data_IF_719089604329
#
_entry.id   IF_719089604329
#
_cell.length_a   1.000
_cell.length_b   1.000
_cell.length_c   1.000
_cell.angle_alpha   90.00
_cell.angle_beta   90.00
_cell.angle_gamma   90.00
#
_symmetry.space_group_name_H-M   'P 1'
#
loop_
_entity.id
_entity.type
_entity.pdbx_description
1 polymer ?
#
# COMPACT_ATOMS: atom_id res chain seq x y z
N UNK A 1 -13.40 -31.25 21.84
CA UNK A 1 -11.81 -31.28 21.53
C UNK A 1 -12.22 -29.54 20.80
N UNK A 2 -10.99 -28.53 20.86
CA UNK A 2 -11.09 -27.22 20.67
C UNK A 2 -10.76 -27.29 19.32
N UNK A 3 -11.73 -26.94 18.22
CA UNK A 3 -11.24 -26.91 16.89
C UNK A 3 -9.94 -25.68 16.41
N UNK A 4 -10.17 -24.54 17.12
CA UNK A 4 -9.34 -23.62 16.95
C UNK A 4 -7.92 -23.60 17.81
N UNK A 5 -7.28 -24.71 18.13
CA UNK A 5 -5.74 -25.51 18.89
C UNK A 5 -4.80 -25.78 18.26
N UNK A 6 -5.87 -26.17 16.60
CA UNK A 6 -4.95 -26.86 15.76
C UNK A 6 -4.56 -26.03 14.73
N UNK A 7 -5.44 -25.13 14.50
CA UNK A 7 -5.05 -23.75 13.30
C UNK A 7 -3.93 -22.77 13.92
N UNK A 8 -3.94 -22.99 15.10
CA UNK A 8 -3.02 -21.61 16.00
C UNK A 8 -1.36 -22.59 15.52
N UNK A 9 -0.96 -23.93 15.85
CA UNK A 9 0.31 -24.62 16.11
C UNK A 9 0.78 -24.45 14.12
N UNK A 10 -0.49 -24.97 13.58
CA UNK A 10 0.04 -24.77 12.45
C UNK A 10 0.45 -23.59 11.77
N UNK A 11 -0.22 -22.26 12.36
CA UNK A 11 0.01 -20.87 11.89
C UNK A 11 1.42 -20.86 12.78
N UNK A 12 2.09 -21.06 14.07
CA UNK A 12 3.69 -21.18 14.39
C UNK A 12 4.34 -21.65 13.94
N UNK A 13 4.18 -22.59 13.08
CA UNK A 13 5.16 -23.63 12.30
C UNK A 13 4.75 -22.62 10.64
N UNK A 14 3.70 -21.74 10.16
CA UNK A 14 4.08 -21.38 8.90
C UNK A 14 5.37 -20.39 8.84
N UNK A 15 5.00 -19.15 10.00
CA UNK A 15 5.88 -18.11 10.30
C UNK A 15 7.44 -18.89 11.07
N UNK A 16 7.41 -19.89 10.98
CA UNK A 16 9.10 -20.38 11.64
C UNK A 16 9.44 -21.23 10.65
N UNK A 17 8.50 -21.73 8.90
CA UNK A 17 9.26 -22.68 8.09
C UNK A 17 9.46 -21.58 7.02
N UNK A 18 9.15 -20.11 6.98
CA UNK A 18 10.69 -19.10 5.92
C UNK A 18 8.39 -18.59 4.98
N UNK A 19 7.64 -18.80 5.35
CA UNK A 19 6.61 -18.04 4.91
C UNK A 19 7.37 -15.94 4.10
N UNK A 20 7.00 -15.96 3.28
CA UNK A 20 7.85 -14.97 2.76
C UNK A 20 7.05 -13.30 3.61
N UNK A 21 8.01 -13.06 4.37
CA UNK A 21 7.12 -11.98 5.67
C UNK A 21 7.09 -10.65 5.05
N UNK A 22 8.28 -10.40 4.07
CA UNK A 22 8.43 -9.16 3.34
C UNK A 22 8.65 -9.55 1.92
N UNK A 23 8.87 -8.19 1.08
CA UNK A 23 9.17 -8.19 -0.22
C UNK A 23 9.16 -6.76 -0.50
N UNK A 24 10.51 -6.56 -0.91
CA UNK A 24 10.83 -5.40 -1.39
C UNK A 24 11.09 -5.32 -2.62
N UNK A 25 11.09 -4.93 -3.53
CA UNK A 25 11.53 -4.27 -5.01
C UNK A 25 12.25 -2.76 -5.12
N UNK A 26 13.53 -2.75 -5.44
CA UNK A 26 13.51 -1.56 -5.91
C UNK A 26 14.22 -1.32 -7.73
N UNK A 27 13.71 -0.44 -8.36
CA UNK A 27 14.30 -0.13 -9.72
C UNK A 27 14.32 1.31 -9.89
N UNK A 28 15.62 1.32 -10.50
CA UNK A 28 16.68 2.52 -11.20
C UNK A 28 16.54 2.55 -12.80
N UNK A 29 16.09 3.72 -13.16
CA UNK A 29 15.61 4.55 -14.26
C UNK A 29 16.43 5.66 -14.81
N UNK A 30 17.76 5.40 -15.42
CA UNK A 30 18.28 6.60 -16.17
C UNK A 30 17.84 6.86 -17.54
N UNK A 31 17.33 8.09 -18.07
CA UNK A 31 17.17 8.68 -19.53
C UNK A 31 17.96 10.43 -19.46
N UNK A 32 18.47 10.29 -20.84
CA UNK A 32 19.21 11.15 -21.34
C UNK A 32 18.35 11.61 -22.83
N UNK A 33 18.05 12.76 -22.67
CA UNK A 33 17.22 13.36 -23.79
C UNK A 33 18.27 14.17 -24.28
N UNK A 34 18.62 13.69 -26.08
CA UNK A 34 19.70 15.00 -26.13
C UNK A 34 18.92 15.60 -27.46
N UNK A 35 17.75 15.40 -27.88
CA UNK A 35 16.47 16.29 -28.64
C UNK A 35 17.55 18.07 -29.24
N UNK A 36 17.74 18.44 -28.22
CA UNK A 36 18.50 19.48 -28.12
C UNK A 36 19.49 19.59 -27.58
N UNK A 37 21.18 19.48 -28.41
CA UNK A 37 22.64 19.15 -28.16
C UNK A 37 22.99 20.68 -27.16
N UNK A 38 22.15 21.69 -27.12
CA UNK A 38 22.63 23.01 -26.04
C UNK A 38 21.86 22.60 -24.84
N UNK A 39 21.09 21.71 -24.43
CA UNK A 39 20.32 21.47 -23.50
C UNK A 39 19.50 20.25 -23.43
N UNK A 40 21.12 19.47 -22.81
CA UNK A 40 20.32 17.82 -22.38
C UNK A 40 19.46 17.59 -21.09
N UNK A 41 18.49 16.99 -21.39
CA UNK A 41 17.65 16.93 -20.28
C UNK A 41 18.07 15.04 -19.73
N UNK A 42 18.54 15.01 -18.60
CA UNK A 42 19.03 13.80 -17.75
C UNK A 42 17.89 13.95 -16.39
N UNK A 43 17.37 12.65 -16.20
CA UNK A 43 16.34 12.32 -15.57
C UNK A 43 17.25 11.00 -14.56
N UNK A 44 16.31 10.65 -13.46
CA UNK A 44 17.21 9.65 -12.76
C UNK A 44 16.18 9.22 -11.94
N UNK A 45 14.89 8.30 -12.16
CA UNK A 45 13.94 8.11 -11.58
C UNK A 45 14.86 6.79 -10.28
N UNK A 46 14.21 6.52 -9.22
CA UNK A 46 13.73 5.81 -8.09
C UNK A 46 12.50 5.28 -7.70
N UNK A 47 12.27 3.88 -7.62
CA UNK A 47 11.12 3.67 -6.98
C UNK A 47 11.68 2.35 -6.50
N UNK A 48 10.57 2.45 -4.97
CA UNK A 48 10.74 1.75 -3.68
C UNK A 48 9.71 0.96 -3.87
N UNK A 49 8.79 -0.12 -3.50
CA UNK A 49 7.90 -0.62 -3.55
C UNK A 49 8.31 -1.78 -2.59
N UNK A 50 7.98 -1.85 -1.36
CA UNK A 50 8.04 -2.73 -0.01
C UNK A 50 6.87 -3.23 0.25
N UNK A 51 6.23 -4.31 0.45
CA UNK A 51 5.00 -5.54 0.92
C UNK A 51 5.66 -6.12 2.23
N UNK A 52 5.21 -6.20 3.70
CA UNK A 52 4.90 -6.73 4.82
C UNK A 52 3.98 -7.44 4.82
N UNK A 53 4.53 -8.63 5.23
CA UNK A 53 2.90 -9.50 5.86
C UNK A 53 3.19 -9.38 7.16
N UNK A 54 2.55 -8.49 8.14
CA UNK A 54 3.30 -8.37 9.59
C UNK A 54 1.84 -9.33 10.44
N UNK A 55 0.90 -9.53 9.89
CA UNK A 55 0.25 -11.09 10.32
C UNK A 55 -0.34 -11.53 9.22
N UNK A 56 -1.23 -12.49 9.19
CA UNK A 56 -1.67 -13.53 8.24
C UNK A 56 -2.88 -12.09 7.75
N UNK A 57 -3.37 -11.20 8.75
CA UNK A 57 -4.54 -10.86 8.64
C UNK A 57 -4.64 -8.92 8.57
N UNK A 58 -2.63 -9.12 8.85
CA UNK A 58 -2.38 -7.34 8.29
C UNK A 58 -1.26 -7.15 7.28
N UNK A 59 -1.53 -6.82 6.15
CA UNK A 59 -0.47 -6.57 5.32
C UNK A 59 -0.50 -5.03 4.99
N UNK A 60 1.01 -4.62 5.18
CA UNK A 60 1.54 -2.85 4.84
C UNK A 60 2.26 -2.78 3.79
N UNK A 61 1.76 -1.95 2.89
CA UNK A 61 2.54 -1.79 1.95
C UNK A 61 3.19 -0.56 1.52
N UNK A 62 4.33 -0.16 1.56
CA UNK A 62 4.90 1.05 1.26
C UNK A 62 5.49 1.42 0.08
N UNK A 63 4.93 2.58 -0.63
CA UNK A 63 5.49 3.04 -2.08
C UNK A 63 6.13 4.01 -1.79
N UNK A 64 7.32 4.59 -2.91
CA UNK A 64 8.02 5.83 -2.98
C UNK A 64 8.79 6.09 -3.87
N UNK A 65 8.90 6.96 -4.32
CA UNK A 65 9.45 7.31 -6.00
C UNK A 65 10.30 8.68 -5.60
N UNK A 66 11.48 8.58 -6.03
CA UNK A 66 12.15 9.81 -5.95
C UNK A 66 13.00 9.84 -7.29
N UNK A 67 12.95 11.25 -6.89
CA UNK A 67 14.26 12.19 -8.20
C UNK A 67 15.72 11.86 -7.70
N UNK A 68 16.46 11.27 -8.41
CA UNK A 68 17.96 11.37 -7.70
C UNK A 68 18.79 12.48 -8.03
N UNK A 69 18.27 13.15 -9.42
CA UNK A 69 18.97 14.29 -9.81
C UNK A 69 18.73 15.44 -9.04
N UNK A 70 17.23 15.74 -8.73
CA UNK A 70 16.77 16.81 -7.78
C UNK A 70 16.91 16.72 -6.29
N UNK A 71 17.33 15.29 -5.78
CA UNK A 71 17.11 14.76 -4.69
C UNK A 71 16.06 15.24 -4.37
N UNK A 72 14.78 14.75 -4.27
CA UNK A 72 13.24 15.45 -4.41
C UNK A 72 12.48 13.52 -4.09
N UNK A 73 11.76 13.84 -3.26
CA UNK A 73 10.97 12.63 -3.06
C UNK A 73 9.69 13.23 -3.79
N UNK A 74 9.38 12.69 -5.07
CA UNK A 74 8.29 13.01 -5.81
C UNK A 74 6.89 12.36 -5.55
N UNK A 75 6.98 11.00 -4.73
CA UNK A 75 6.03 10.52 -4.18
C UNK A 75 5.81 9.28 -3.25
N UNK A 76 5.14 9.74 -2.13
CA UNK A 76 5.28 8.29 -1.31
C UNK A 76 3.74 8.25 -1.18
N UNK A 77 3.34 6.69 -0.67
CA UNK A 77 2.20 5.97 -0.02
C UNK A 77 2.72 5.40 0.40
N UNK A 78 1.49 5.20 1.72
CA UNK A 78 1.14 4.10 2.84
C UNK A 78 -0.12 3.46 2.43
N UNK A 79 -0.07 1.82 2.19
CA UNK A 79 -1.25 1.31 2.08
C UNK A 79 -1.29 -0.17 3.32
N UNK A 80 -2.30 0.32 4.06
CA UNK A 80 -2.70 -1.01 5.09
C UNK A 80 -4.12 -1.37 4.87
N UNK A 81 -4.00 -2.97 4.90
CA UNK A 81 -5.22 -3.94 4.33
C UNK A 81 -4.93 -4.37 5.81
N UNK A 82 -6.11 -4.18 6.99
CA UNK A 82 -6.50 -5.54 7.86
C UNK A 82 -8.05 -6.37 7.85
N UNK A 83 -7.59 -7.36 7.95
CA UNK A 83 -9.12 -8.82 7.65
C UNK A 83 -9.57 -9.15 9.20
N UNK A 84 -10.75 -8.75 9.19
CA UNK A 84 -11.48 -8.98 10.41
C UNK A 84 -12.65 -9.89 10.44
N UNK A 85 -12.28 -11.01 9.26
CA UNK A 85 -12.81 -12.23 9.01
C UNK A 85 -14.37 -12.05 8.01
N UNK A 86 -14.93 -11.41 9.07
CA UNK A 86 -16.46 -10.54 8.65
C UNK A 86 -16.32 -9.16 7.94
N UNK A 87 -14.92 -8.55 8.49
CA UNK A 87 -15.03 -7.05 7.95
C UNK A 87 -13.32 -7.04 7.23
N UNK A 88 -13.29 -6.35 6.27
CA UNK A 88 -12.10 -5.47 5.69
C UNK A 88 -12.10 -4.04 5.55
N UNK A 89 -10.37 -3.83 5.98
CA UNK A 89 -10.04 -2.45 6.52
C UNK A 89 -9.23 -2.01 4.80
N UNK A 90 -9.25 -1.35 4.44
CA UNK A 90 -7.86 -1.05 3.45
C UNK A 90 -7.73 0.79 3.59
N UNK A 91 -6.59 0.75 4.37
CA UNK A 91 -6.25 2.47 4.55
C UNK A 91 -5.31 2.82 3.84
N UNK A 92 -5.54 3.86 2.52
CA UNK A 92 -4.37 4.43 2.08
C UNK A 92 -3.97 5.77 2.29
N UNK A 93 -2.71 6.35 2.61
CA UNK A 93 -2.01 7.26 3.36
C UNK A 93 -1.03 7.79 1.85
N UNK A 94 -1.78 9.11 1.86
CA UNK A 94 -0.41 9.47 0.77
C UNK A 94 -0.17 11.36 1.46
N UNK A 95 0.89 11.16 2.03
CA UNK A 95 1.07 12.24 2.87
C UNK A 95 1.42 14.02 1.89
N UNK A 96 1.83 13.89 0.98
CA UNK A 96 2.17 14.75 0.09
C UNK A 96 2.23 14.73 -1.39
N UNK A 97 2.33 15.74 -2.25
CA UNK A 97 2.37 15.54 -3.52
C UNK A 97 0.82 15.57 -4.16
N UNK A 98 1.11 15.38 -5.36
CA UNK A 98 -0.26 15.05 -6.39
C UNK A 98 -1.13 13.86 -5.95
N UNK A 99 -1.88 13.66 -4.90
CA UNK A 99 -2.96 13.11 -4.88
C UNK A 99 -2.59 12.50 -3.15
N UNK A 100 -2.53 13.84 -2.89
CA UNK A 100 -2.47 13.94 -1.00
C UNK A 100 -3.65 13.69 -0.60
N UNK A 101 -3.59 12.77 0.35
CA UNK A 101 -4.72 12.31 1.28
C UNK A 101 -5.14 10.74 1.84
N UNK A 102 -6.23 10.92 2.72
CA UNK A 102 -6.11 9.92 3.60
C UNK A 102 -7.67 9.10 2.86
N UNK A 103 -7.51 7.73 2.97
CA UNK A 103 -9.02 6.72 2.33
C UNK A 103 -8.67 5.63 3.29
N UNK A 104 -9.70 5.78 4.01
CA UNK A 104 -10.13 4.72 5.05
C UNK A 104 -11.48 4.29 4.34
N UNK A 105 -11.54 2.75 3.92
CA UNK A 105 -13.11 1.91 3.98
C UNK A 105 -13.10 0.89 4.83
N UNK A 106 -14.28 0.86 5.24
CA UNK A 106 -14.57 -0.35 5.86
C UNK A 106 -15.60 -1.03 5.46
N UNK A 107 -15.17 -2.36 5.27
CA UNK A 107 -16.59 -3.26 4.05
C UNK A 107 -16.91 -4.53 5.07
N UNK A 108 -18.25 -4.73 5.31
CA UNK A 108 -18.88 -6.08 5.72
C UNK A 108 -18.58 -7.09 4.33
N UNK A 109 -17.87 -8.26 4.54
CA UNK A 109 -17.91 -9.06 3.54
C UNK A 109 -18.51 -9.96 2.90
N UNK A 110 -19.88 -10.16 4.26
CA UNK A 110 -20.96 -10.74 4.20
C UNK A 110 -21.99 -10.25 3.18
N UNK A 111 -22.17 -10.90 2.10
CA UNK A 111 -23.64 -10.92 1.39
C UNK A 111 -24.69 -10.47 2.22
N UNK A 112 -24.98 -10.78 3.45
CA UNK A 112 -26.31 -11.07 3.98
C UNK A 112 -26.45 -9.51 5.05
N UNK A 113 -25.36 -9.11 5.01
CA UNK A 113 -25.21 -7.68 5.86
C UNK A 113 -24.76 -7.01 4.93
N UNK A 114 -24.96 -6.10 3.50
CA UNK A 114 -24.28 -5.16 3.04
C UNK A 114 -24.63 -3.70 4.11
N UNK A 115 -25.90 -3.57 4.96
CA UNK A 115 -25.64 -2.72 4.98
C UNK A 115 -25.18 -1.35 5.50
N UNK A 116 -24.11 -1.75 6.08
CA UNK A 116 -23.11 -1.20 6.97
C UNK A 116 -21.52 -0.78 5.51
N UNK A 117 -22.42 0.12 4.75
CA UNK A 117 -20.54 0.63 4.15
C UNK A 117 -20.18 2.04 4.67
N UNK A 118 -19.08 1.96 5.71
CA UNK A 118 -18.71 3.17 5.99
C UNK A 118 -17.33 3.48 5.35
N UNK A 119 -17.67 4.49 4.18
CA UNK A 119 -16.07 5.35 3.87
C UNK A 119 -16.13 6.82 3.96
N UNK A 120 -14.88 6.68 4.68
CA UNK A 120 -14.42 7.98 4.80
C UNK A 120 -12.80 8.88 3.73
N UNK A 121 -13.15 9.82 3.36
CA UNK A 121 -12.21 10.13 2.29
C UNK A 121 -11.66 11.75 3.44
N UNK A 122 -10.68 11.91 2.97
CA UNK A 122 -10.09 13.11 3.24
C UNK A 122 -8.59 13.25 2.63
N UNK A 123 -8.77 15.17 2.11
CA UNK A 123 -7.86 15.40 1.05
C UNK A 123 -8.78 15.89 -0.37
N UNK A 124 -8.39 15.98 -1.22
CA UNK A 124 -8.52 16.06 -3.00
C UNK A 124 -9.67 15.81 -3.26
N UNK A 125 -9.61 14.20 -2.48
CA UNK A 125 -10.86 13.07 -2.88
C UNK A 125 -12.31 13.44 -2.24
N UNK A 126 -12.87 14.43 -1.54
CA UNK A 126 -13.48 14.95 -0.77
C UNK A 126 -14.85 15.08 -1.50
N UNK A 127 -14.94 15.21 -3.11
CA UNK A 127 -16.31 15.76 -3.57
C UNK A 127 -17.13 14.89 -4.11
N UNK A 128 -16.92 13.30 -4.21
CA UNK A 128 -18.15 12.46 -4.85
C UNK A 128 -18.45 11.73 -3.38
N UNK A 129 -19.28 11.75 -2.37
CA UNK A 129 -19.69 10.97 -1.83
C UNK A 129 -21.16 10.20 -2.62
N UNK A 130 -21.18 9.30 -3.83
CA UNK A 130 -22.37 9.27 -3.77
C UNK A 130 -23.09 8.47 -2.69
N UNK A 131 -24.06 8.73 -2.60
CA UNK A 131 -25.06 8.47 -1.87
C UNK A 131 -26.36 7.31 -2.76
#
# INVERSE_FOLDING_TARGET
MNPNSVTDQAEKIVWSLGGKLWSTSLSFSYSMNKANPSNPIETFWMSSNTSIQVTRNWRVQYNARFDVLNKDLVSHNFSIYRDLHCWEMPINWTPNGYGSGFYLKINVKSPTLQDLKLERRGGIFTRRANF
#
